data_IF_686492942175
#
_entry.id   IF_686492942175
#
_cell.length_a   1.000
_cell.length_b   1.000
_cell.length_c   1.000
_cell.angle_alpha   90.00
_cell.angle_beta   90.00
_cell.angle_gamma   90.00
#
_symmetry.space_group_name_H-M   'P 1'
#
loop_
_entity.id
_entity.type
_entity.pdbx_description
1 polymer ?
#
# COMPACT_ATOMS: atom_id res chain seq x y z
N UNK A 1 22.51 29.37 -31.28
CA UNK A 1 21.78 28.71 -30.75
C UNK A 1 21.61 28.00 -30.79
N UNK A 2 21.61 26.47 -31.14
CA UNK A 2 20.70 25.27 -32.10
C UNK A 2 19.34 25.15 -30.87
N UNK A 3 18.34 24.87 -30.72
CA UNK A 3 17.53 24.13 -29.77
C UNK A 3 17.36 22.64 -29.86
N UNK A 4 17.45 21.98 -29.13
CA UNK A 4 17.06 20.54 -28.93
C UNK A 4 15.35 20.55 -29.13
N UNK A 5 15.71 19.46 -29.72
CA UNK A 5 14.65 18.59 -30.15
C UNK A 5 13.70 18.38 -29.04
N UNK A 6 12.23 18.81 -28.30
CA UNK A 6 11.55 18.28 -27.49
C UNK A 6 11.52 16.78 -26.80
N UNK A 7 11.70 16.04 -28.10
CA UNK A 7 11.38 14.75 -28.00
C UNK A 7 12.99 13.92 -27.50
N UNK A 8 13.95 15.05 -27.74
CA UNK A 8 15.16 14.31 -27.05
C UNK A 8 15.41 14.72 -25.43
N UNK A 9 15.11 15.66 -25.00
CA UNK A 9 14.30 16.65 -23.96
C UNK A 9 14.07 15.37 -23.02
N UNK A 10 12.96 14.84 -23.55
CA UNK A 10 12.14 13.70 -22.81
C UNK A 10 12.73 12.54 -22.67
N UNK A 11 13.77 12.13 -23.70
CA UNK A 11 14.49 10.68 -23.41
C UNK A 11 14.83 10.67 -22.59
N UNK A 12 16.33 11.92 -22.09
CA UNK A 12 16.92 12.50 -21.59
C UNK A 12 16.82 12.88 -20.26
N UNK A 13 15.26 12.62 -20.15
CA UNK A 13 14.63 12.89 -18.66
C UNK A 13 15.17 11.90 -18.14
N UNK A 14 15.67 11.22 -16.57
CA UNK A 14 15.38 10.49 -15.75
C UNK A 14 13.90 10.11 -15.73
N UNK A 15 13.57 8.82 -15.99
CA UNK A 15 12.21 8.71 -15.94
C UNK A 15 11.98 8.66 -14.13
N UNK A 16 11.01 9.54 -13.74
CA UNK A 16 10.86 9.91 -12.46
C UNK A 16 10.19 8.61 -11.78
N UNK A 17 10.61 7.72 -11.33
CA UNK A 17 10.41 6.45 -10.75
C UNK A 17 9.50 6.99 -9.55
N UNK A 18 8.10 6.82 -10.47
CA UNK A 18 6.89 7.37 -9.17
C UNK A 18 7.33 6.54 -8.21
N UNK A 19 7.83 6.89 -7.18
CA UNK A 19 7.66 6.44 -5.06
C UNK A 19 6.79 4.66 -5.12
N UNK A 20 5.30 5.10 -6.20
CA UNK A 20 4.55 3.78 -6.20
C UNK A 20 5.16 2.55 -6.86
N UNK A 21 6.23 2.71 -7.92
CA UNK A 21 6.59 1.40 -8.23
C UNK A 21 7.93 0.51 -7.47
N UNK A 22 8.08 1.23 -6.67
CA UNK A 22 9.04 0.73 -5.72
C UNK A 22 8.49 -0.20 -4.73
N UNK A 23 6.81 -0.35 -4.86
CA UNK A 23 5.56 -1.01 -4.14
C UNK A 23 5.91 -2.59 -4.10
N UNK A 24 7.19 -2.56 -3.51
CA UNK A 24 7.40 -4.02 -3.36
C UNK A 24 6.14 -4.88 -3.35
N UNK A 25 6.39 -5.88 -3.90
CA UNK A 25 5.09 -6.84 -4.34
C UNK A 25 5.07 -7.82 -2.47
N UNK A 26 3.98 -7.65 -2.09
CA UNK A 26 3.41 -7.93 -0.87
C UNK A 26 4.19 -9.46 -0.77
N UNK A 27 5.56 -9.00 -0.39
CA UNK A 27 6.11 -11.06 0.12
C UNK A 27 5.19 -11.92 0.34
N UNK A 28 5.04 -12.86 0.17
CA UNK A 28 3.87 -14.14 0.03
C UNK A 28 2.66 -14.25 -0.40
N UNK A 29 2.68 -13.18 -1.14
CA UNK A 29 1.73 -13.10 -1.92
C UNK A 29 1.56 -13.63 -3.67
N UNK A 30 0.93 -14.67 -4.02
CA UNK A 30 1.04 -15.42 -5.47
C UNK A 30 0.94 -13.96 -6.71
N UNK A 31 1.09 -14.30 -7.61
CA UNK A 31 1.19 -13.58 -8.75
C UNK A 31 -0.11 -13.56 -9.29
N UNK A 32 -1.00 -14.40 -8.87
CA UNK A 32 -2.31 -14.66 -9.22
C UNK A 32 -3.19 -13.47 -8.35
N UNK A 33 -3.01 -13.74 -6.73
CA UNK A 33 -3.08 -13.26 -5.86
C UNK A 33 -2.69 -11.25 -6.13
N UNK A 34 -1.42 -11.27 -6.31
CA UNK A 34 -1.45 -9.46 -6.64
C UNK A 34 -2.31 -9.06 -8.09
N UNK A 35 -2.16 -9.89 -9.16
CA UNK A 35 -3.32 -9.44 -10.12
C UNK A 35 -4.52 -9.50 -9.66
N UNK A 36 -4.85 -10.02 -8.87
CA UNK A 36 -6.69 -9.95 -8.15
C UNK A 36 -6.61 -8.36 -7.20
N UNK A 37 -5.36 -8.00 -6.03
CA UNK A 37 -4.98 -7.49 -5.69
C UNK A 37 -5.07 -6.36 -6.61
N UNK A 38 -4.44 -5.79 -7.84
CA UNK A 38 -4.34 -4.71 -8.92
C UNK A 38 -5.73 -4.68 -9.75
N UNK A 39 -6.58 -5.31 -9.76
CA UNK A 39 -7.44 -5.43 -10.54
C UNK A 39 -8.72 -4.70 -9.59
N UNK A 40 -8.43 -4.66 -8.28
CA UNK A 40 -9.46 -4.44 -6.79
C UNK A 40 -9.29 -3.08 -6.47
N UNK A 41 -8.20 -2.42 -6.83
CA UNK A 41 -7.59 -1.30 -6.76
C UNK A 41 -8.14 -0.31 -7.82
N UNK A 42 -8.29 -0.82 -8.93
CA UNK A 42 -8.20 -0.12 -9.87
C UNK A 42 -9.97 -0.51 -10.23
N UNK A 43 -10.67 -0.75 -9.62
CA UNK A 43 -12.38 -0.64 -9.75
C UNK A 43 -12.65 0.07 -8.46
N UNK A 44 -12.16 0.00 -7.34
CA UNK A 44 -12.64 0.76 -6.09
C UNK A 44 -12.35 2.14 -6.47
N UNK A 45 -13.17 2.98 -6.83
CA UNK A 45 -13.15 4.58 -6.14
C UNK A 45 -11.86 4.72 -5.29
N UNK A 46 -11.53 4.38 -4.06
CA UNK A 46 -11.55 4.80 -2.66
C UNK A 46 -9.94 4.06 -2.65
N UNK A 47 -9.80 3.77 -3.71
CA UNK A 47 -8.37 2.99 -3.58
C UNK A 47 -8.05 3.53 -5.34
N UNK A 48 -6.42 3.60 -4.60
CA UNK A 48 -5.36 3.47 -5.55
C UNK A 48 -3.94 2.78 -6.04
N UNK A 49 -3.33 2.97 -7.27
CA UNK A 49 -2.69 1.68 -7.38
C UNK A 49 -1.40 2.14 -6.81
N UNK A 50 -1.46 0.79 -5.72
CA UNK A 50 0.25 0.38 -4.48
C UNK A 50 -0.89 0.93 -3.45
N UNK A 51 -2.14 1.29 -2.89
CA UNK A 51 -2.54 1.92 -1.61
C UNK A 51 -2.47 0.56 -0.79
N UNK A 52 -3.10 -0.80 -1.15
CA UNK A 52 -2.83 -2.41 -0.27
C UNK A 52 -1.22 -2.52 -0.12
N UNK A 53 -0.30 -1.84 -0.94
CA UNK A 53 1.20 -2.53 -0.50
C UNK A 53 1.55 -1.36 0.76
N UNK A 54 0.94 -0.11 0.37
CA UNK A 54 1.13 0.99 1.09
C UNK A 54 0.83 0.93 2.60
N UNK A 55 -0.34 0.18 2.82
CA UNK A 55 -1.40 -0.39 4.25
C UNK A 55 -0.55 -1.20 4.64
N UNK A 56 -0.18 -2.08 3.38
CA UNK A 56 0.51 -3.22 4.48
C UNK A 56 1.97 -2.61 5.42
N UNK A 57 2.90 -2.26 4.30
CA UNK A 57 4.22 -1.50 5.02
C UNK A 57 3.12 -0.76 6.23
N UNK A 58 2.77 -0.08 6.23
CA UNK A 58 2.29 0.89 7.32
C UNK A 58 1.90 0.10 8.87
N UNK A 59 1.14 -0.80 8.49
CA UNK A 59 0.09 -1.70 9.25
C UNK A 59 1.52 -2.41 9.74
N UNK A 60 2.12 -3.13 8.90
CA UNK A 60 3.46 -3.56 9.66
C UNK A 60 4.04 -2.11 10.80
N UNK A 61 4.53 -1.51 10.48
CA UNK A 61 5.10 -0.57 10.87
C UNK A 61 4.69 0.10 12.04
N UNK A 62 3.26 0.05 12.35
CA UNK A 62 2.62 -0.16 13.60
C UNK A 62 2.64 -0.89 14.69
N UNK A 63 2.24 -2.47 13.99
CA UNK A 63 2.39 -3.09 14.71
C UNK A 63 3.70 -3.72 15.26
N UNK A 64 4.98 -2.72 14.90
CA UNK A 64 6.09 -3.78 15.77
C UNK A 64 7.05 -2.38 16.45
N UNK A 65 6.07 -1.40 16.82
CA UNK A 65 6.41 0.05 17.47
C UNK A 65 6.35 -0.41 18.81
N UNK A 66 7.29 -0.08 19.70
CA UNK A 66 7.12 -0.84 21.03
C UNK A 66 6.13 0.05 21.62
N UNK A 67 6.09 1.47 21.34
CA UNK A 67 5.10 2.32 22.07
C UNK A 67 3.72 2.29 21.26
N UNK A 68 3.57 1.51 20.64
CA UNK A 68 1.99 2.02 20.11
C UNK A 68 1.04 2.16 20.55
N UNK A 69 0.84 1.64 21.53
CA UNK A 69 -0.73 1.71 22.79
C UNK A 69 -0.54 3.70 23.14
N UNK A 70 -0.07 3.99 23.33
CA UNK A 70 0.57 5.18 23.42
C UNK A 70 0.63 6.25 21.93
N UNK A 71 0.92 5.71 20.70
CA UNK A 71 0.73 6.52 19.48
C UNK A 71 -0.95 6.69 19.27
N UNK A 72 -1.64 5.26 19.48
CA UNK A 72 -3.07 5.39 18.74
C UNK A 72 -3.84 5.93 20.06
N UNK A 73 -3.11 6.46 21.44
CA UNK A 73 -3.80 7.49 22.18
C UNK A 73 -3.82 8.87 21.55
N UNK A 74 -2.58 8.83 20.82
CA UNK A 74 -2.21 10.19 20.55
C UNK A 74 -2.70 10.59 18.97
N UNK A 75 -3.74 10.38 18.79
CA UNK A 75 -4.03 9.98 17.10
C UNK A 75 -4.67 11.81 17.12
N UNK A 76 -4.69 12.75 17.87
CA UNK A 76 -4.72 13.88 17.04
C UNK A 76 -3.82 14.59 15.98
N UNK A 77 -2.95 13.70 15.71
CA UNK A 77 -1.73 14.06 14.53
C UNK A 77 -2.38 14.00 12.92
N UNK A 78 -1.35 14.29 12.11
CA UNK A 78 -1.84 14.65 10.65
C UNK A 78 -2.33 12.56 10.61
N UNK A 79 -3.45 12.68 10.27
CA UNK A 79 -4.25 11.21 9.45
C UNK A 79 -3.92 11.24 8.06
N UNK A 80 -3.69 12.40 7.14
CA UNK A 80 -3.58 12.26 5.80
C UNK A 80 -2.44 11.75 5.26
N UNK A 81 -3.04 10.69 4.71
CA UNK A 81 -2.48 8.89 3.76
C UNK A 81 -1.26 9.42 3.68
N UNK A 82 -1.07 10.61 2.62
CA UNK A 82 0.18 10.99 1.84
C UNK A 82 1.16 11.14 2.80
N UNK A 83 1.30 12.10 4.09
CA UNK A 83 2.09 12.24 4.77
C UNK A 83 2.15 11.31 5.98
N UNK A 84 0.85 10.79 7.11
CA UNK A 84 1.07 10.21 8.05
C UNK A 84 0.49 8.68 8.24
N UNK A 85 -0.76 8.77 7.46
CA UNK A 85 -1.78 7.76 7.41
C UNK A 85 -2.24 7.11 8.60
N UNK A 86 -3.18 7.08 8.76
CA UNK A 86 -4.05 6.26 10.11
C UNK A 86 -3.31 5.19 10.13
N UNK A 87 -2.76 4.17 11.18
CA UNK A 87 -2.84 3.20 10.91
C UNK A 87 -3.69 1.53 10.77
N UNK A 88 -5.29 2.24 11.77
CA UNK A 88 -6.72 2.51 11.56
C UNK A 88 -7.01 1.63 10.09
N UNK A 89 -7.13 3.04 9.42
CA UNK A 89 -7.54 3.38 8.35
C UNK A 89 -6.22 2.20 6.96
N UNK A 90 -5.04 1.57 7.57
CA UNK A 90 -4.54 0.84 6.50
C UNK A 90 -5.27 -0.59 7.02
N UNK A 91 -5.56 -0.49 8.08
CA UNK A 91 -6.06 -2.00 8.40
C UNK A 91 -7.48 -1.88 7.38
N UNK A 92 -8.26 -1.20 7.79
CA UNK A 92 -9.31 -1.24 6.85
C UNK A 92 -9.31 -1.08 5.48
N UNK A 93 -8.39 -0.72 5.14
CA UNK A 93 -8.06 -0.87 3.46
C UNK A 93 -7.85 -2.50 3.26
N UNK A 94 -7.14 -2.80 4.18
CA UNK A 94 -6.31 -4.49 4.33
C UNK A 94 -7.87 -5.43 3.84
N UNK A 95 -8.42 -5.40 5.03
CA UNK A 95 -9.87 -5.66 4.98
C UNK A 95 -11.01 -5.67 4.07
N UNK A 96 -11.07 -4.13 3.56
CA UNK A 96 -11.92 -4.13 2.39
C UNK A 96 -11.53 -4.95 0.92
N UNK A 97 -10.31 -5.07 0.73
CA UNK A 97 -9.64 -5.99 -0.25
C UNK A 97 -9.90 -7.28 -0.22
N UNK A 98 -9.49 -7.70 0.95
CA UNK A 98 -9.52 -9.48 1.48
C UNK A 98 -11.09 -9.53 1.19
N UNK A 99 -11.94 -8.87 1.49
CA UNK A 99 -13.69 -9.26 1.54
C UNK A 99 -13.94 -8.86 -0.31
N UNK A 100 -13.24 -8.07 -1.33
CA UNK A 100 -13.56 -7.92 -2.37
C UNK A 100 -12.58 -9.06 -2.88
N UNK A 101 -11.65 -9.68 -2.49
CA UNK A 101 -11.29 -10.69 -3.68
C UNK A 101 -12.07 -12.20 -3.35
N UNK A 102 -11.91 -12.93 -4.75
CA UNK A 102 -11.56 -14.64 -4.36
C UNK A 102 -11.67 -14.94 -3.45
N UNK A 103 -12.03 -16.60 -3.08
CA UNK A 103 -12.01 -16.69 -1.53
C UNK A 103 -10.63 -17.77 -1.42
N UNK A 104 -10.32 -17.79 -2.59
CA UNK A 104 -8.84 -18.60 -2.58
C UNK A 104 -7.93 -17.69 -2.03
N UNK A 105 -7.85 -16.60 -2.88
CA UNK A 105 -6.59 -15.45 -2.84
C UNK A 105 -6.87 -14.81 -1.63
N UNK A 106 -7.86 -14.45 -1.05
CA UNK A 106 -8.10 -13.56 -0.42
C UNK A 106 -7.42 -14.34 1.51
N UNK A 107 -7.75 -15.90 1.66
CA UNK A 107 -7.03 -16.42 2.05
C UNK A 107 -5.31 -16.28 2.79
N UNK A 108 -4.81 -15.77 1.05
CA UNK A 108 -3.47 -15.53 1.39
C UNK A 108 -2.81 -14.39 2.00
N UNK A 109 -3.83 -13.16 1.30
CA UNK A 109 -3.45 -12.07 1.91
C UNK A 109 -4.32 -11.77 3.50
N UNK A 110 -4.97 -12.61 3.99
CA UNK A 110 -5.87 -12.95 5.20
C UNK A 110 -4.63 -13.38 6.60
N UNK A 111 -3.51 -14.48 5.92
CA UNK A 111 -3.10 -15.28 6.78
C UNK A 111 -1.64 -14.33 6.95
N UNK A 112 -1.19 -13.66 5.98
CA UNK A 112 -0.42 -12.52 5.98
C UNK A 112 -0.92 -11.12 7.00
N UNK A 113 -2.19 -10.55 6.76
CA UNK A 113 -2.63 -9.75 8.00
C UNK A 113 -2.95 -10.44 9.23
N UNK A 114 -3.22 -11.67 9.18
CA UNK A 114 -4.16 -12.14 10.93
C UNK A 114 -2.43 -12.24 11.50
N UNK A 115 -1.11 -12.51 11.07
CA UNK A 115 -0.12 -12.70 11.43
C UNK A 115 0.60 -11.31 12.17
N UNK A 116 0.15 -10.34 11.52
CA UNK A 116 0.60 -9.02 12.07
C UNK A 116 -0.36 -8.92 12.92
N UNK A 117 -1.30 -8.85 13.09
CA UNK A 117 -2.93 -8.93 14.26
C UNK A 117 -2.50 -9.53 14.86
N UNK A 118 -1.87 -11.05 15.50
CA UNK A 118 -1.57 -11.49 16.40
C UNK A 118 -0.61 -10.39 17.36
N UNK A 119 0.33 -9.50 16.71
CA UNK A 119 1.27 -9.22 17.10
C UNK A 119 1.10 -7.76 17.76
N UNK A 120 -0.49 -7.51 17.37
CA UNK A 120 -0.80 -6.34 18.40
C UNK A 120 -1.47 -6.40 19.28
#
# INVERSE_FOLDING_TARGET
MPRRRPGRVRAELPRRRRKHDDTTAIRGLSSAALAEVRRIQRQKKYLWPGSIESAMVRWRSFVHQPNRRLLEYQSDGCTEWACCGDPRQAREFLEAVILAMSRRRSRELRSLVEALDRRY
#
